data_IF_978563639679
#
_entry.id   IF_978563639679
#
_cell.length_a   1.000
_cell.length_b   1.000
_cell.length_c   1.000
_cell.angle_alpha   90.00
_cell.angle_beta   90.00
_cell.angle_gamma   90.00
#
_symmetry.space_group_name_H-M   'P 1'
#
loop_
_entity.id
_entity.type
_entity.pdbx_description
1 polymer ?
#
# COMPACT_ATOMS: atom_id res chain seq x y z
N UNK A 1 -7.60 -9.59 1.27
CA UNK A 1 -6.39 -9.37 0.92
C UNK A 1 -5.08 -8.20 1.76
N UNK A 2 -3.91 -9.09 1.85
CA UNK A 2 -3.36 -8.58 2.90
C UNK A 2 -1.62 -8.36 1.94
N UNK A 3 -1.33 -6.67 1.66
CA UNK A 3 0.22 -6.03 1.23
C UNK A 3 0.95 -5.72 2.77
N UNK A 4 2.08 -6.24 2.28
CA UNK A 4 3.75 -6.16 3.62
C UNK A 4 3.78 -4.95 2.75
N UNK A 5 5.06 -3.67 3.53
CA UNK A 5 5.75 -2.85 2.90
C UNK A 5 6.58 -3.24 3.17
N UNK A 6 7.73 -3.90 2.16
CA UNK A 6 8.95 -4.39 1.98
C UNK A 6 10.27 -3.36 2.20
N UNK A 7 9.37 -2.08 1.29
CA UNK A 7 10.64 -0.93 1.94
C UNK A 7 10.36 0.61 1.73
N UNK A 8 10.69 1.59 2.00
CA UNK A 8 10.47 2.90 2.13
C UNK A 8 11.66 3.82 1.61
N UNK A 9 11.91 4.82 0.89
CA UNK A 9 12.79 5.29 0.49
C UNK A 9 12.24 6.59 0.67
N UNK A 10 13.01 7.70 1.29
CA UNK A 10 12.96 9.17 1.31
C UNK A 10 13.75 9.56 -0.39
N UNK A 11 12.77 9.97 -1.29
CA UNK A 11 12.56 10.08 -2.63
C UNK A 11 13.28 11.55 -2.81
N UNK A 12 13.02 12.36 -1.63
CA UNK A 12 13.23 14.26 -1.99
C UNK A 12 13.57 14.65 -0.80
N UNK A 13 14.25 16.11 -0.82
CA UNK A 13 14.22 17.39 0.39
C UNK A 13 12.76 17.33 1.03
N UNK A 14 11.38 17.26 -0.03
CA UNK A 14 10.16 17.67 0.61
C UNK A 14 8.98 17.11 0.83
N UNK A 15 9.78 15.52 1.92
CA UNK A 15 8.72 14.71 2.81
C UNK A 15 8.13 13.93 1.55
N UNK A 16 8.41 12.97 0.66
CA UNK A 16 7.97 12.44 0.14
C UNK A 16 8.63 11.62 -0.18
N UNK A 17 8.20 9.76 0.34
CA UNK A 17 8.53 8.30 0.37
C UNK A 17 8.02 8.10 -0.82
N UNK A 18 8.88 6.88 -0.98
CA UNK A 18 8.16 5.59 -2.48
C UNK A 18 8.48 4.40 -1.30
N UNK A 19 7.51 4.00 -0.98
CA UNK A 19 7.08 2.88 -0.49
C UNK A 19 6.84 1.27 -1.55
N UNK A 20 7.67 0.43 -1.25
CA UNK A 20 7.01 -0.98 -2.42
C UNK A 20 6.59 -1.72 -1.30
N UNK A 21 5.84 -2.72 -2.34
CA UNK A 21 5.03 -3.47 -0.94
C UNK A 21 4.48 -4.88 -2.05
N UNK A 22 4.64 -5.97 -1.13
CA UNK A 22 3.90 -7.15 -1.80
C UNK A 22 2.82 -7.69 -1.42
N UNK A 23 2.06 -8.06 -1.97
CA UNK A 23 0.78 -8.73 -1.63
C UNK A 23 1.18 -10.06 -1.01
N UNK A 24 1.22 -10.83 0.16
CA UNK A 24 1.68 -11.34 0.91
C UNK A 24 0.07 -12.29 1.18
N UNK A 25 -1.22 -11.89 1.30
CA UNK A 25 -2.24 -12.98 0.94
C UNK A 25 -3.24 -12.48 0.02
N UNK A 26 -3.51 -13.33 -1.02
CA UNK A 26 -5.06 -12.87 -2.15
C UNK A 26 -4.40 -12.69 -3.16
N UNK A 27 -5.49 -12.44 -4.03
CA UNK A 27 -5.16 -12.20 -5.58
C UNK A 27 -6.02 -11.14 -5.97
N UNK A 28 -5.23 -9.96 -5.41
CA UNK A 28 -5.84 -8.72 -6.00
C UNK A 28 -6.00 -8.47 -7.41
N UNK A 29 -6.64 -7.49 -7.62
CA UNK A 29 -7.03 -6.76 -8.99
C UNK A 29 -5.97 -5.29 -8.50
N UNK A 30 -5.71 -4.73 -9.58
CA UNK A 30 -4.87 -3.58 -9.45
C UNK A 30 -5.79 -2.59 -9.19
N UNK A 31 -7.45 -2.67 -9.12
CA UNK A 31 -8.08 -1.74 -8.44
C UNK A 31 -8.47 -1.83 -6.78
N UNK A 32 -8.54 -3.72 -6.68
CA UNK A 32 -8.41 -3.45 -4.81
C UNK A 32 -7.43 -3.02 -3.99
N UNK A 33 -6.04 -3.18 -4.85
CA UNK A 33 -4.62 -2.74 -4.01
C UNK A 33 -4.89 -0.83 -4.13
N UNK A 34 -5.47 -0.30 -5.34
CA UNK A 34 -5.35 0.76 -4.90
C UNK A 34 -6.57 1.00 -3.99
N UNK A 35 -7.83 0.67 -3.91
CA UNK A 35 -8.78 0.91 -2.91
C UNK A 35 -8.15 0.91 -1.79
N UNK A 36 -7.19 -0.10 -1.28
CA UNK A 36 -6.82 -0.34 -0.07
C UNK A 36 -5.68 0.87 0.37
N UNK A 37 -4.77 0.94 -0.71
CA UNK A 37 -3.85 2.14 -0.54
C UNK A 37 -4.37 3.50 0.27
N UNK A 38 -5.73 3.69 -0.64
CA UNK A 38 -6.39 4.89 -0.54
C UNK A 38 -7.02 5.19 0.81
N UNK A 39 -7.57 3.78 1.52
CA UNK A 39 -8.31 3.99 2.78
C UNK A 39 -7.17 4.22 3.86
N UNK A 40 -6.15 3.15 3.50
CA UNK A 40 -5.10 2.95 4.73
C UNK A 40 -4.01 4.87 4.77
N UNK A 41 -4.27 4.93 3.56
CA UNK A 41 -2.76 6.61 3.12
C UNK A 41 -3.61 7.19 2.60
N UNK A 42 -3.93 8.77 3.27
CA UNK A 42 -4.67 9.71 3.32
C UNK A 42 -3.48 10.50 2.02
N UNK A 43 -2.25 10.50 1.77
CA UNK A 43 -1.70 10.65 0.35
C UNK A 43 -1.19 9.95 -0.18
N UNK A 44 -1.35 9.23 -1.28
CA UNK A 44 -0.87 8.18 -1.85
C UNK A 44 -0.89 8.44 -3.18
N UNK A 45 -0.29 8.29 -4.41
CA UNK A 45 -0.16 8.68 -5.79
C UNK A 45 1.06 7.59 -6.04
N UNK A 46 0.81 7.33 -7.35
CA UNK A 46 1.95 6.88 -8.33
C UNK A 46 1.47 5.09 -8.01
N UNK A 47 0.44 4.91 -7.89
CA UNK A 47 0.19 3.44 -7.66
C UNK A 47 0.46 2.35 -9.25
N UNK A 48 1.77 1.43 -9.16
CA UNK A 48 2.11 0.56 -9.38
C UNK A 48 1.99 -0.90 -9.07
N UNK A 49 1.50 -1.77 -9.49
CA UNK A 49 1.13 -2.90 -9.34
C UNK A 49 1.21 -3.85 -10.92
N UNK A 50 1.70 -5.20 -9.93
CA UNK A 50 2.42 -6.21 -11.16
C UNK A 50 1.49 -7.42 -10.56
N UNK A 51 0.52 -7.66 -11.47
CA UNK A 51 -0.44 -9.04 -10.87
C UNK A 51 0.36 -10.38 -10.82
N UNK A 52 1.96 -10.07 -11.97
CA UNK A 52 2.59 -11.52 -11.73
C UNK A 52 3.51 -11.52 -10.85
N UNK A 53 3.91 -10.52 -10.96
CA UNK A 53 5.04 -10.29 -9.23
C UNK A 53 4.55 -10.54 -8.08
N UNK A 54 2.88 -10.15 -7.76
CA UNK A 54 1.95 -9.79 -6.69
C UNK A 54 2.55 -8.58 -5.97
N UNK A 55 3.41 -8.05 -6.86
CA UNK A 55 4.10 -6.33 -5.88
C UNK A 55 3.68 -4.93 -6.68
N UNK A 56 4.08 -4.60 -6.08
CA UNK A 56 3.83 -2.93 -6.50
C UNK A 56 4.71 -2.02 -5.65
N UNK A 57 4.10 -0.57 -6.35
CA UNK A 57 5.23 0.81 -5.28
C UNK A 57 4.14 1.45 -5.35
N UNK A 58 4.21 2.81 -4.59
CA UNK A 58 3.44 3.95 -4.56
C UNK A 58 4.23 4.92 -3.78
N UNK A 59 3.78 6.54 -4.01
CA UNK A 59 4.27 7.51 -3.47
C UNK A 59 3.61 7.67 -2.17
N UNK A 60 3.90 8.42 -1.05
CA UNK A 60 3.11 9.26 0.06
C UNK A 60 3.73 10.35 0.43
N UNK A 61 3.24 11.41 1.13
CA UNK A 61 3.63 12.32 2.04
C UNK A 61 3.81 12.08 3.49
N UNK A 62 4.96 12.85 3.86
CA UNK A 62 5.11 12.48 4.81
C UNK A 62 5.67 10.70 5.69
N UNK A 63 6.26 10.30 6.42
CA UNK A 63 6.43 9.16 6.90
C UNK A 63 4.94 8.29 7.76
N UNK A 64 4.09 8.22 6.93
CA UNK A 64 2.74 7.28 6.47
C UNK A 64 3.05 5.99 6.69
N UNK A 65 4.16 5.36 6.18
CA UNK A 65 4.83 3.66 6.25
C UNK A 65 5.75 3.78 6.71
N UNK A 66 5.80 2.41 7.31
CA UNK A 66 7.26 1.86 7.72
C UNK A 66 7.14 0.48 7.11
N UNK A 67 8.66 0.20 7.02
CA UNK A 67 8.98 -0.82 6.34
C UNK A 67 8.85 -2.36 7.25
N UNK A 68 7.36 -3.50 7.12
CA UNK A 68 7.42 -4.22 7.75
C UNK A 68 5.65 -4.74 8.32
N UNK A 69 5.26 -2.70 7.79
CA UNK A 69 3.71 -3.26 8.39
C UNK A 69 2.79 -3.37 6.77
N UNK A 70 1.89 -4.18 7.86
CA UNK A 70 0.25 -4.94 6.54
C UNK A 70 -0.45 -3.94 7.00
N UNK A 71 -1.06 -3.88 5.50
CA UNK A 71 -2.22 -3.33 5.29
C UNK A 71 -3.54 -4.61 4.69
N UNK A 72 -4.59 -4.55 5.62
CA UNK A 72 -5.55 -5.89 5.23
C UNK A 72 -6.87 -5.32 4.49
N UNK A 73 -7.46 -5.54 3.79
CA UNK A 73 -8.75 -5.40 3.24
C UNK A 73 -9.77 -6.31 4.05
N UNK A 74 -9.98 -7.07 5.29
CA UNK A 74 -10.70 -7.93 6.23
C UNK A 74 -10.80 -6.77 7.12
N UNK A 75 -10.57 -5.62 7.40
CA UNK A 75 -11.52 -4.82 8.71
C UNK A 75 -12.53 -3.48 8.38
N UNK A 76 -12.41 -3.81 7.51
CA UNK A 76 -13.89 -2.58 7.06
C UNK A 76 -15.03 -3.61 6.88
N UNK A 77 -15.63 -4.45 7.12
CA UNK A 77 -16.67 -5.49 7.42
C UNK A 77 -17.43 -5.92 8.46
N UNK A 78 -16.58 -5.07 9.91
CA UNK A 78 -16.99 -5.82 11.14
C UNK A 78 -17.68 -4.64 11.83
N UNK A 79 -17.86 -3.26 11.22
CA UNK A 79 -18.06 -2.04 11.94
C UNK A 79 -19.70 -1.49 11.05
N UNK A 80 -20.55 -2.30 10.47
CA UNK A 80 -21.62 -2.36 10.23
C UNK A 80 -23.07 -3.26 10.62
N UNK A 81 -23.05 -3.82 11.79
CA UNK A 81 -24.07 -4.75 12.35
C UNK A 81 -25.12 -4.52 13.27
#
# INVERSE_FOLDING_TARGET
>A
MIILITDVQNRTNENIYAATYQVVNGTPSRSDVIHLLTSEIAQCSDITYSLTKKQGRFNTVGRQCVQGEHFNYIEMHEAVS
#
